data_IF_870004691438
#
_entry.id   IF_870004691438
#
_cell.length_a   1.000
_cell.length_b   1.000
_cell.length_c   1.000
_cell.angle_alpha   90.00
_cell.angle_beta   90.00
_cell.angle_gamma   90.00
#
_symmetry.space_group_name_H-M   'P 1'
#
loop_
_entity.id
_entity.type
_entity.pdbx_description
1 polymer ?
#
# COMPACT_ATOMS: atom_id res chain seq x y z
N UNK A 1 27.79 -31.04 -17.36
CA UNK A 1 27.36 -30.06 -16.37
C UNK A 1 28.64 -29.90 -16.07
N UNK A 2 29.41 -28.91 -15.63
CA UNK A 2 30.32 -28.69 -14.72
C UNK A 2 30.54 -29.03 -13.37
N UNK A 3 31.88 -29.90 -13.27
CA UNK A 3 31.96 -30.29 -11.55
C UNK A 3 31.79 -29.47 -10.63
N UNK A 4 32.29 -27.98 -10.84
CA UNK A 4 31.88 -26.79 -9.92
C UNK A 4 30.55 -26.29 -10.23
N UNK A 5 29.72 -26.55 -10.77
CA UNK A 5 28.79 -26.04 -10.55
C UNK A 5 27.58 -26.92 -9.98
N UNK A 6 28.40 -28.96 -10.39
CA UNK A 6 27.33 -29.71 -9.00
C UNK A 6 27.77 -29.30 -7.72
N UNK A 7 28.70 -29.42 -7.48
CA UNK A 7 29.22 -28.90 -5.89
C UNK A 7 28.91 -27.63 -5.74
N UNK A 8 28.50 -26.71 -5.93
CA UNK A 8 28.11 -25.57 -6.23
C UNK A 8 26.28 -25.84 -5.36
N UNK A 9 25.56 -26.59 -6.46
CA UNK A 9 24.46 -26.94 -5.96
C UNK A 9 23.81 -27.59 -4.94
N UNK A 10 24.68 -28.83 -4.95
CA UNK A 10 25.06 -29.46 -3.45
C UNK A 10 25.17 -29.30 -2.25
N UNK A 11 25.68 -27.63 -2.01
CA UNK A 11 26.40 -26.93 -1.20
C UNK A 11 25.26 -26.39 0.02
N UNK A 12 23.86 -26.53 -0.21
CA UNK A 12 23.04 -25.92 0.29
C UNK A 12 22.96 -24.49 0.46
N UNK A 13 24.33 -23.65 0.35
CA UNK A 13 24.49 -22.31 0.70
C UNK A 13 23.49 -21.15 -0.22
N UNK A 14 22.85 -21.90 -1.35
CA UNK A 14 21.92 -20.81 -2.35
C UNK A 14 21.20 -22.21 -3.50
N UNK A 15 20.01 -21.08 -3.40
CA UNK A 15 18.82 -21.98 -4.18
C UNK A 15 19.52 -22.39 -5.37
N UNK A 16 20.19 -23.45 -6.09
CA UNK A 16 20.54 -23.33 -7.20
C UNK A 16 18.93 -23.10 -8.68
N UNK A 17 19.31 -23.10 -9.64
CA UNK A 17 18.65 -22.74 -10.92
C UNK A 17 18.00 -24.13 -11.31
N UNK A 18 16.79 -23.98 -11.75
CA UNK A 18 15.40 -25.17 -12.16
C UNK A 18 16.62 -25.99 -13.35
N UNK A 19 17.01 -25.46 -14.05
CA UNK A 19 17.89 -26.07 -15.37
C UNK A 19 18.89 -26.53 -14.33
N UNK A 20 19.70 -26.28 -13.52
CA UNK A 20 20.35 -27.01 -13.09
C UNK A 20 20.15 -27.96 -12.01
N UNK A 21 18.84 -28.14 -11.14
CA UNK A 21 18.08 -28.74 -10.47
C UNK A 21 17.50 -30.07 -11.49
N UNK A 22 16.95 -30.00 -12.50
CA UNK A 22 16.78 -31.04 -13.80
C UNK A 22 17.43 -31.67 -14.35
N UNK A 23 18.72 -31.34 -14.80
CA UNK A 23 19.71 -31.50 -14.72
C UNK A 23 20.76 -32.70 -14.19
N UNK A 24 20.77 -31.95 -12.73
CA UNK A 24 21.37 -32.81 -11.60
C UNK A 24 20.77 -33.95 -11.36
N UNK A 25 18.84 -34.16 -11.05
CA UNK A 25 17.95 -35.09 -11.04
C UNK A 25 18.00 -35.65 -12.15
N UNK A 26 18.32 -35.51 -13.84
CA UNK A 26 18.33 -36.62 -14.35
C UNK A 26 19.20 -37.30 -14.62
N UNK A 27 20.78 -36.39 -14.04
CA UNK A 27 21.90 -37.44 -14.11
C UNK A 27 21.81 -38.15 -12.75
N UNK A 28 20.95 -38.03 -12.07
CA UNK A 28 20.57 -39.13 -11.01
C UNK A 28 20.09 -40.25 -11.23
N UNK A 29 19.51 -40.17 -12.56
CA UNK A 29 18.17 -41.27 -12.37
C UNK A 29 17.16 -40.88 -12.53
N UNK A 30 16.49 -40.13 -11.85
CA UNK A 30 15.28 -39.76 -11.36
C UNK A 30 14.47 -39.60 -12.43
N UNK A 31 13.03 -40.07 -11.96
CA UNK A 31 12.02 -40.10 -13.06
C UNK A 31 11.13 -38.91 -13.57
N UNK A 32 10.46 -38.82 -14.47
CA UNK A 32 10.31 -37.10 -14.84
C UNK A 32 9.34 -36.79 -13.83
N UNK A 33 8.52 -37.55 -12.78
CA UNK A 33 8.00 -36.92 -11.53
C UNK A 33 8.72 -36.77 -10.26
N UNK A 34 9.76 -37.31 -10.17
CA UNK A 34 10.76 -36.96 -9.19
C UNK A 34 11.61 -35.50 -9.96
N UNK A 35 11.80 -35.39 -10.73
CA UNK A 35 12.26 -34.40 -11.61
C UNK A 35 11.20 -33.16 -11.42
N UNK A 36 10.29 -33.28 -11.95
CA UNK A 36 9.09 -32.45 -11.61
C UNK A 36 8.73 -32.04 -9.76
N UNK A 37 8.85 -33.19 -8.99
CA UNK A 37 8.88 -32.97 -7.44
C UNK A 37 9.87 -31.96 -6.95
N UNK A 38 10.96 -32.26 -7.72
CA UNK A 38 12.30 -31.62 -7.19
C UNK A 38 12.36 -29.92 -7.69
N UNK A 39 11.97 -30.00 -9.10
CA UNK A 39 11.76 -28.42 -9.61
C UNK A 39 10.41 -27.65 -8.40
N UNK A 40 9.55 -28.25 -7.99
CA UNK A 40 8.55 -27.79 -7.36
C UNK A 40 9.06 -27.19 -5.52
N UNK A 41 10.40 -28.38 -5.51
CA UNK A 41 10.73 -27.83 -4.12
C UNK A 41 11.69 -27.46 -3.93
N UNK A 42 12.52 -26.82 -5.39
CA UNK A 42 13.35 -25.55 -5.86
C UNK A 42 12.83 -24.32 -5.75
N UNK A 43 11.05 -24.24 -6.51
CA UNK A 43 10.39 -23.08 -6.02
C UNK A 43 10.05 -22.67 -4.98
N UNK A 44 9.29 -23.56 -4.16
CA UNK A 44 8.74 -23.11 -2.83
C UNK A 44 10.32 -22.94 -2.25
N UNK A 45 11.60 -23.45 -1.77
CA UNK A 45 12.85 -23.11 -1.56
C UNK A 45 13.08 -21.49 -1.72
N UNK A 46 13.33 -21.21 -2.82
CA UNK A 46 12.95 -20.18 -4.02
C UNK A 46 11.78 -18.63 -3.23
N UNK A 47 10.88 -19.41 -3.38
CA UNK A 47 9.77 -18.50 -2.69
C UNK A 47 10.12 -18.02 -1.16
N UNK A 48 10.44 -19.17 -0.09
CA UNK A 48 10.87 -18.95 0.91
C UNK A 48 11.84 -17.86 1.40
N UNK A 49 12.81 -17.63 0.12
CA UNK A 49 14.10 -16.57 0.08
C UNK A 49 13.18 -15.59 -0.02
N UNK A 50 12.36 -15.26 -0.44
CA UNK A 50 11.62 -13.80 -0.39
C UNK A 50 10.55 -13.43 0.54
N UNK A 51 11.05 -12.05 1.23
CA UNK A 51 10.58 -11.48 2.01
C UNK A 51 8.65 -11.22 1.47
N UNK A 52 7.47 -11.48 2.19
CA UNK A 52 6.33 -11.19 1.35
C UNK A 52 5.92 -9.70 1.66
N UNK A 53 6.99 -8.55 2.06
CA UNK A 53 6.71 -7.07 2.38
C UNK A 53 6.27 -6.54 1.09
N UNK A 54 6.42 -7.04 -0.21
CA UNK A 54 5.56 -6.49 -1.53
C UNK A 54 4.48 -7.11 -1.43
N UNK A 55 3.57 -6.71 -0.98
CA UNK A 55 2.10 -6.81 -1.31
C UNK A 55 1.44 -8.26 -1.13
N UNK A 56 0.03 -7.96 -0.45
CA UNK A 56 -0.37 -9.11 -0.25
C UNK A 56 -0.80 -9.64 -2.16
N UNK A 57 -1.04 -11.03 -2.03
CA UNK A 57 -1.28 -11.56 -3.04
C UNK A 57 -2.91 -10.90 -3.91
N UNK A 58 -2.58 -10.28 -4.51
CA UNK A 58 -4.40 -9.46 -4.77
C UNK A 58 -5.02 -10.60 -5.62
N UNK A 59 -5.91 -11.09 -5.44
CA UNK A 59 -6.35 -12.04 -6.28
C UNK A 59 -6.70 -10.72 -7.74
N UNK A 60 -6.61 -11.91 -8.47
CA UNK A 60 -6.42 -11.43 -10.22
C UNK A 60 -7.41 -10.77 -10.80
N UNK A 61 -8.82 -10.53 -10.24
CA UNK A 61 -9.57 -10.44 -10.83
C UNK A 61 -10.46 -9.43 -9.61
N UNK A 62 -9.45 -9.14 -8.66
CA UNK A 62 -9.29 -7.34 -7.87
C UNK A 62 -8.37 -6.60 -8.38
N UNK A 63 -7.58 -6.99 -9.24
CA UNK A 63 -6.83 -5.46 -9.68
C UNK A 63 -7.53 -4.84 -10.43
N UNK A 64 -7.26 -3.83 -10.43
CA UNK A 64 -7.97 -2.62 -10.61
C UNK A 64 -7.03 -1.33 -11.22
N UNK A 65 -5.57 -1.43 -10.43
CA UNK A 65 -4.64 -0.49 -10.53
C UNK A 65 -3.59 -0.86 -11.45
N UNK A 66 -2.78 -0.13 -12.37
CA UNK A 66 -1.40 -0.41 -12.85
C UNK A 66 -0.73 -0.81 -11.79
N UNK A 67 0.06 0.03 -10.69
CA UNK A 67 0.19 -0.38 -9.70
C UNK A 67 0.13 -1.74 -9.10
N UNK A 68 -0.90 -1.75 -8.43
CA UNK A 68 -1.51 -3.66 -8.54
C UNK A 68 -1.12 -4.49 -9.13
N UNK A 69 -1.22 -3.81 -10.84
CA UNK A 69 -0.74 -4.95 -11.90
C UNK A 69 0.72 -5.25 -11.59
N UNK A 70 1.59 -4.04 -11.61
CA UNK A 70 2.76 -4.01 -11.32
C UNK A 70 3.12 -5.38 -10.41
N UNK A 71 2.57 -5.01 -9.37
CA UNK A 71 3.07 -5.69 -8.07
C UNK A 71 2.60 -6.91 -8.39
N UNK A 72 1.35 -7.42 -8.77
CA UNK A 72 1.00 -8.79 -9.50
C UNK A 72 1.78 -9.44 -10.30
N UNK A 73 2.31 -8.69 -10.81
CA UNK A 73 3.38 -9.45 -12.10
C UNK A 73 4.64 -9.53 -11.16
N UNK A 74 5.23 -8.61 -10.58
CA UNK A 74 6.62 -9.34 -9.88
C UNK A 74 6.08 -10.37 -8.66
N UNK A 75 4.99 -10.37 -8.05
CA UNK A 75 4.69 -11.49 -6.75
C UNK A 75 4.49 -12.84 -7.91
N UNK A 76 3.79 -12.72 -9.29
CA UNK A 76 4.03 -13.81 -10.11
C UNK A 76 5.05 -14.25 -10.38
N UNK A 77 6.34 -13.19 -10.91
CA UNK A 77 7.27 -13.90 -11.11
C UNK A 77 8.08 -14.46 -9.70
N UNK A 78 7.82 -14.04 -8.76
CA UNK A 78 8.59 -15.30 -7.88
C UNK A 78 7.57 -16.36 -7.38
N UNK A 79 6.36 -15.82 -6.98
CA UNK A 79 6.05 -17.71 -7.19
C UNK A 79 6.32 -18.32 -8.12
N UNK A 80 6.78 -18.37 -9.40
CA UNK A 80 7.14 -19.20 -10.24
C UNK A 80 8.82 -19.25 -9.83
N UNK A 81 9.37 -18.94 -8.82
CA UNK A 81 10.12 -19.15 -8.28
C UNK A 81 11.71 -18.43 -9.08
N UNK A 82 11.49 -17.10 -9.54
CA UNK A 82 12.13 -16.53 -9.99
C UNK A 82 12.48 -17.04 -11.19
N UNK A 83 12.19 -17.25 -12.65
CA UNK A 83 13.10 -17.77 -13.58
C UNK A 83 14.04 -16.76 -14.22
N UNK A 84 15.20 -16.77 -14.58
CA UNK A 84 16.10 -15.79 -15.06
C UNK A 84 15.43 -15.07 -16.32
N UNK A 85 15.71 -14.09 -16.68
CA UNK A 85 15.15 -13.46 -17.79
C UNK A 85 15.61 -14.07 -19.20
N UNK A 86 16.88 -15.01 -19.00
CA UNK A 86 17.07 -16.02 -20.72
C UNK A 86 15.97 -17.16 -20.00
N UNK A 87 15.49 -17.70 -19.42
CA UNK A 87 15.14 -18.77 -19.04
C UNK A 87 13.11 -18.22 -19.75
N UNK A 88 12.89 -17.14 -19.47
CA UNK A 88 11.50 -16.48 -19.29
C UNK A 88 11.35 -16.39 -20.99
N UNK A 89 12.25 -15.80 -21.54
CA UNK A 89 12.55 -15.31 -23.19
C UNK A 89 12.67 -16.81 -23.82
N UNK A 90 13.11 -17.71 -23.44
CA UNK A 90 13.18 -19.02 -24.55
C UNK A 90 11.80 -19.69 -24.30
N UNK A 91 10.85 -19.78 -23.41
CA UNK A 91 9.67 -20.50 -22.88
C UNK A 91 8.99 -19.49 -23.70
N UNK A 92 8.44 -18.47 -23.69
CA UNK A 92 7.84 -17.18 -24.54
C UNK A 92 8.16 -16.85 -25.83
N UNK A 93 9.58 -17.09 -26.58
CA UNK A 93 9.63 -16.42 -27.82
C UNK A 93 10.58 -15.14 -27.32
N UNK A 94 11.32 -14.71 -28.48
CA UNK A 94 12.23 -14.09 -28.71
C UNK A 94 11.47 -12.55 -29.28
N UNK A 95 10.29 -12.94 -30.05
CA UNK A 95 9.85 -12.06 -30.51
C UNK A 95 8.82 -11.08 -29.84
N UNK A 96 8.35 -11.49 -28.26
CA UNK A 96 7.46 -10.62 -27.16
C UNK A 96 7.98 -10.24 -26.65
N UNK A 97 9.22 -10.70 -26.16
CA UNK A 97 9.46 -10.71 -24.26
C UNK A 97 11.10 -10.63 -24.81
N UNK A 98 11.68 -9.20 -25.06
CA UNK A 98 13.22 -8.57 -25.41
C UNK A 98 13.71 -8.86 -23.37
N UNK A 99 15.13 -9.02 -23.69
CA UNK A 99 15.02 -9.00 -21.76
C UNK A 99 15.20 -7.33 -21.31
N UNK A 100 15.52 -6.73 -22.04
CA UNK A 100 14.94 -5.12 -21.65
C UNK A 100 13.40 -5.21 -21.15
N UNK A 101 12.97 -5.11 -22.13
CA UNK A 101 11.47 -5.63 -21.10
C UNK A 101 11.29 -6.22 -20.29
N UNK A 102 11.63 -7.23 -20.06
CA UNK A 102 11.64 -8.25 -18.75
C UNK A 102 12.31 -7.36 -17.79
N UNK A 103 13.67 -6.39 -17.37
CA UNK A 103 13.65 -5.72 -16.74
C UNK A 103 12.98 -4.86 -16.42
N UNK A 104 12.53 -4.20 -17.78
CA UNK A 104 11.23 -3.16 -16.84
C UNK A 104 10.52 -3.46 -16.75
N UNK A 105 9.87 -4.76 -16.86
CA UNK A 105 8.16 -4.81 -16.59
C UNK A 105 8.85 -5.34 -14.56
N UNK A 106 9.80 -6.32 -14.47
CA UNK A 106 10.19 -6.26 -12.89
C UNK A 106 10.55 -5.99 -12.04
N UNK A 107 11.04 -4.80 -12.81
CA UNK A 107 11.53 -3.38 -11.88
C UNK A 107 10.40 -2.28 -12.01
N UNK A 108 9.35 -2.19 -12.46
CA UNK A 108 7.86 -1.95 -12.01
C UNK A 108 8.17 -0.63 -12.97
N UNK A 109 9.40 -0.52 -14.01
CA UNK A 109 9.82 0.34 -15.08
C UNK A 109 8.44 0.81 -16.26
N UNK A 110 7.78 -0.35 -16.58
CA UNK A 110 6.98 -0.53 -17.13
C UNK A 110 5.75 -1.65 -16.92
N UNK A 111 4.47 -1.74 -17.68
CA UNK A 111 3.90 -2.56 -18.10
C UNK A 111 3.68 -3.00 -19.24
N UNK A 112 3.24 -4.47 -19.12
CA UNK A 112 3.24 -4.98 -20.79
C UNK A 112 2.49 -4.16 -21.62
N UNK A 113 3.05 -3.87 -22.93
CA UNK A 113 2.91 -2.69 -23.71
C UNK A 113 1.00 -3.42 -24.85
N UNK A 114 1.44 -4.35 -24.96
CA UNK A 114 0.54 -5.31 -26.05
C UNK A 114 0.44 -6.78 -25.24
N UNK A 115 -1.40 -7.15 -25.91
CA UNK A 115 -1.37 -8.07 -25.09
C UNK A 115 -0.94 -9.77 -25.58
N UNK A 116 -0.39 -9.56 -26.78
CA UNK A 116 1.42 -10.79 -26.73
C UNK A 116 2.29 -10.35 -26.08
N UNK A 117 2.71 -9.60 -25.67
CA UNK A 117 3.94 -9.16 -24.80
C UNK A 117 3.13 -9.78 -23.26
N UNK A 118 1.98 -9.51 -22.88
CA UNK A 118 1.53 -9.58 -21.57
C UNK A 118 1.31 -11.37 -21.57
N UNK A 119 1.13 -12.13 -22.81
CA UNK A 119 0.92 -13.57 -22.97
C UNK A 119 1.84 -14.19 -22.72
N UNK A 120 3.19 -13.78 -23.12
CA UNK A 120 4.49 -14.52 -23.09
C UNK A 120 5.03 -13.95 -21.94
N UNK A 121 4.87 -12.51 -21.18
CA UNK A 121 5.40 -12.79 -19.68
C UNK A 121 4.87 -13.85 -18.95
N UNK A 122 3.15 -14.20 -19.24
CA UNK A 122 2.90 -15.11 -18.42
C UNK A 122 2.94 -16.65 -18.69
N UNK A 123 3.30 -16.68 -19.62
CA UNK A 123 4.12 -17.96 -20.43
C UNK A 123 5.54 -18.24 -20.24
N UNK A 124 7.01 -16.93 -20.17
CA UNK A 124 8.10 -16.89 -19.18
C UNK A 124 7.82 -17.40 -17.97
N UNK A 125 6.85 -16.99 -17.19
CA UNK A 125 6.76 -17.29 -15.68
C UNK A 125 6.41 -18.79 -15.50
N UNK A 126 5.45 -19.48 -16.74
CA UNK A 126 4.87 -20.40 -16.75
C UNK A 126 3.52 -20.95 -15.91
N UNK A 127 3.23 -19.70 -16.17
CA UNK A 127 1.44 -19.34 -15.33
C UNK A 127 0.40 -20.50 -16.01
N UNK A 128 -0.29 -21.28 -15.45
CA UNK A 128 -1.33 -22.09 -15.94
C UNK A 128 -2.05 -21.54 -17.24
N UNK A 129 -2.13 -22.34 -18.42
CA UNK A 129 -3.06 -21.70 -19.52
C UNK A 129 -4.81 -21.11 -19.05
N UNK A 130 -4.91 -21.79 -18.05
CA UNK A 130 -6.18 -21.60 -17.46
C UNK A 130 -6.42 -20.49 -16.67
N UNK A 131 -5.10 -20.15 -16.34
CA UNK A 131 -5.69 -18.61 -15.22
C UNK A 131 -4.39 -17.36 -16.51
N UNK A 132 -4.47 -17.54 -17.06
CA UNK A 132 -3.98 -16.48 -18.33
C UNK A 132 -5.25 -15.90 -19.17
N UNK A 133 -6.00 -16.14 -19.00
CA UNK A 133 -7.28 -15.64 -19.24
C UNK A 133 -7.32 -14.11 -18.03
N UNK A 134 -7.71 -14.85 -16.70
CA UNK A 134 -8.01 -13.45 -16.21
C UNK A 134 -6.50 -12.41 -15.79
N UNK A 135 -5.41 -13.35 -16.19
CA UNK A 135 -4.57 -11.75 -16.47
C UNK A 135 -4.43 -10.80 -17.27
N UNK A 136 -4.89 -11.47 -18.36
CA UNK A 136 -5.60 -10.76 -19.45
C UNK A 136 -6.10 -9.52 -19.78
N UNK A 137 -6.95 -10.04 -18.93
CA UNK A 137 -8.88 -9.16 -18.39
C UNK A 137 -8.30 -8.14 -17.77
N UNK A 138 -7.26 -8.58 -16.74
CA UNK A 138 -7.22 -7.61 -15.62
C UNK A 138 -6.19 -6.79 -16.33
N UNK A 139 -4.91 -6.91 -17.03
CA UNK A 139 -4.53 -6.30 -17.60
C UNK A 139 -5.17 -5.45 -18.68
N UNK A 140 -5.87 -5.79 -19.47
CA UNK A 140 -7.00 -4.94 -20.11
C UNK A 140 -7.83 -4.16 -19.42
N UNK A 141 -8.16 -4.25 -18.57
CA UNK A 141 -9.17 -3.30 -17.41
C UNK A 141 -8.37 -2.10 -17.25
N UNK A 142 -7.13 -2.63 -16.82
CA UNK A 142 -5.93 -1.60 -16.18
C UNK A 142 -5.34 -0.72 -17.31
N UNK A 143 -4.72 -0.98 -18.54
CA UNK A 143 -3.93 -0.69 -19.77
C UNK A 143 -5.10 0.16 -20.69
N UNK A 144 -6.33 -0.18 -20.81
CA UNK A 144 -7.41 0.25 -21.50
C UNK A 144 -7.98 1.84 -21.02
N UNK A 145 -8.10 2.41 -22.07
CA UNK A 145 -8.23 4.36 -21.85
C UNK A 145 -9.30 4.09 -21.00
N UNK A 146 -9.53 5.00 -19.79
CA UNK A 146 -10.41 4.92 -19.18
C UNK A 146 -11.71 5.78 -20.00
N UNK A 147 -12.76 5.29 -20.95
CA UNK A 147 -13.74 6.11 -21.57
C UNK A 147 -14.76 6.31 -20.10
N UNK A 148 -15.29 7.86 -20.49
CA UNK A 148 -16.16 8.44 -19.11
C UNK A 148 -17.73 7.04 -19.45
N UNK A 149 -18.16 6.75 -18.49
CA UNK A 149 -19.49 6.46 -19.08
C UNK A 149 -20.34 7.38 -19.61
N UNK A 150 -21.00 7.09 -20.88
CA UNK A 150 -21.75 8.05 -21.44
C UNK A 150 -23.19 7.90 -20.74
N UNK A 151 -23.14 8.87 -20.10
CA UNK A 151 -24.09 9.96 -19.21
C UNK A 151 -24.47 9.08 -17.63
N UNK A 152 -24.77 9.49 -16.78
CA UNK A 152 -25.29 11.23 -16.29
C UNK A 152 -24.45 11.37 -15.45
N UNK A 153 -24.61 13.27 -14.79
CA UNK A 153 -24.23 13.36 -13.94
C UNK A 153 -24.48 12.99 -12.74
N UNK A 154 -23.89 12.62 -11.46
CA UNK A 154 -24.83 12.33 -10.33
C UNK A 154 -25.73 13.50 -9.96
N UNK A 155 -26.96 13.25 -9.67
CA UNK A 155 -28.19 14.51 -9.52
C UNK A 155 -27.38 15.17 -8.53
N UNK A 156 -26.97 16.18 -8.11
CA UNK A 156 -26.30 16.67 -6.61
C UNK A 156 -26.81 16.51 -5.89
N UNK A 157 -26.59 15.72 -4.80
CA UNK A 157 -27.59 16.32 -4.00
C UNK A 157 -27.40 17.72 -3.40
N UNK A 158 -27.78 18.52 -3.77
CA UNK A 158 -27.41 20.26 -3.62
C UNK A 158 -27.20 20.21 -1.96
N UNK A 159 -25.91 20.35 -1.22
CA UNK A 159 -25.50 21.36 -0.46
C UNK A 159 -26.13 21.97 -0.79
N UNK A 160 -26.77 23.12 0.29
CA UNK A 160 -27.09 24.27 0.41
C UNK A 160 -25.87 25.06 0.45
N UNK A 161 -25.89 26.19 -0.03
CA UNK A 161 -24.41 26.47 -0.59
C UNK A 161 -24.37 27.29 0.73
N UNK A 162 -25.16 27.49 2.00
CA UNK A 162 -24.70 28.59 3.05
C UNK A 162 -23.96 27.46 3.83
N UNK A 163 -24.00 25.11 3.80
CA UNK A 163 -23.61 24.47 4.10
C UNK A 163 -21.92 24.09 3.53
N UNK A 164 -22.08 24.93 2.35
CA UNK A 164 -20.18 24.63 1.87
C UNK A 164 -19.91 25.99 2.37
N UNK A 165 -20.32 27.23 1.90
CA UNK A 165 -19.74 28.02 2.57
C UNK A 165 -19.09 27.95 3.97
N UNK A 166 -20.03 27.01 4.77
CA UNK A 166 -19.67 26.75 6.61
C UNK A 166 -18.35 25.96 6.32
N UNK A 167 -18.55 24.92 5.40
CA UNK A 167 -17.48 24.07 5.61
C UNK A 167 -16.04 24.78 4.79
N UNK A 168 -15.95 25.63 4.26
CA UNK A 168 -15.09 26.19 3.65
C UNK A 168 -14.26 27.07 4.42
N UNK A 169 -15.53 27.70 5.03
CA UNK A 169 -14.60 28.35 6.18
C UNK A 169 -14.31 27.85 7.51
N UNK A 170 -14.94 27.31 8.09
CA UNK A 170 -14.33 25.84 9.27
C UNK A 170 -12.77 25.43 8.52
N UNK A 171 -12.85 24.93 7.35
CA UNK A 171 -11.70 24.21 6.72
C UNK A 171 -10.75 25.36 6.82
N UNK A 172 -10.89 26.86 6.44
CA UNK A 172 -9.98 27.72 6.81
C UNK A 172 -8.93 27.49 8.19
N UNK A 173 -9.99 27.36 9.06
CA UNK A 173 -9.72 27.14 10.18
C UNK A 173 -9.05 25.60 10.80
N UNK A 174 -9.21 24.65 10.00
CA UNK A 174 -8.26 23.34 10.33
C UNK A 174 -7.35 23.47 9.44
N UNK A 175 -7.62 24.44 8.06
CA UNK A 175 -5.65 24.03 7.51
C UNK A 175 -5.03 25.20 7.78
N UNK A 176 -5.56 26.14 8.87
CA UNK A 176 -4.47 27.10 9.50
C UNK A 176 -4.05 26.46 10.48
N UNK A 177 -4.91 25.78 11.25
CA UNK A 177 -4.14 24.96 12.55
C UNK A 177 -3.03 23.84 11.97
N UNK A 178 -1.99 24.40 11.79
CA UNK A 178 -1.05 23.46 11.79
C UNK A 178 -0.37 22.09 11.92
N UNK A 179 -0.64 21.10 11.91
CA UNK A 179 -0.32 19.55 11.96
C UNK A 179 0.79 20.02 12.63
N UNK A 180 0.99 18.87 13.23
CA UNK A 180 2.81 18.71 13.31
C UNK A 180 3.34 18.18 11.89
N UNK A 181 4.29 18.99 11.46
CA UNK A 181 5.73 18.64 10.22
C UNK A 181 4.98 17.44 9.78
N UNK A 182 5.07 17.06 8.16
CA UNK A 182 5.11 15.43 7.85
C UNK A 182 6.34 14.82 8.60
N UNK A 183 7.31 15.53 8.43
CA UNK A 183 9.10 14.73 8.66
C UNK A 183 9.10 14.42 10.04
N UNK A 184 8.46 15.37 10.99
CA UNK A 184 8.55 15.42 12.73
C UNK A 184 7.20 14.16 13.07
N UNK A 185 6.24 13.82 12.74
CA UNK A 185 5.63 12.69 12.16
C UNK A 185 5.93 11.29 12.28
N UNK A 186 6.91 11.40 11.06
CA UNK A 186 7.82 10.25 10.48
C UNK A 186 8.62 9.88 11.48
N UNK A 187 9.68 11.12 12.20
CA UNK A 187 10.80 10.44 12.60
C UNK A 187 10.59 10.24 14.12
N UNK A 188 8.70 10.66 14.29
CA UNK A 188 8.08 10.21 16.28
C UNK A 188 8.17 8.78 15.78
N UNK A 189 7.05 8.13 14.69
CA UNK A 189 6.89 7.36 14.56
C UNK A 189 7.89 6.10 14.04
N UNK A 190 9.27 6.46 13.52
CA UNK A 190 10.89 6.04 13.31
C UNK A 190 10.99 5.66 15.00
N UNK A 191 11.33 6.54 15.76
CA UNK A 191 11.84 6.55 17.28
C UNK A 191 10.93 5.38 18.00
N UNK A 192 9.77 5.87 17.94
CA UNK A 192 8.56 4.85 18.55
C UNK A 192 9.02 3.40 18.06
N UNK A 193 9.47 2.94 16.45
CA UNK A 193 9.78 2.06 16.35
C UNK A 193 11.31 1.29 16.82
N UNK A 194 12.08 2.03 16.58
CA UNK A 194 13.50 1.78 17.34
C UNK A 194 13.85 1.19 18.56
N UNK A 195 13.08 2.44 19.39
CA UNK A 195 12.60 1.58 21.48
C UNK A 195 11.78 0.48 21.21
N UNK A 196 10.92 0.20 20.58
CA UNK A 196 10.27 -1.31 20.84
C UNK A 196 11.19 -2.28 20.11
N UNK A 197 11.78 -1.99 19.13
CA UNK A 197 13.06 -3.43 18.05
C UNK A 197 13.90 -3.44 19.71
N UNK A 198 14.53 -2.38 20.80
CA UNK A 198 15.40 -2.39 21.94
C UNK A 198 14.60 -3.25 22.77
N UNK A 199 13.56 -2.75 22.99
CA UNK A 199 12.77 -3.31 24.10
C UNK A 199 12.50 -4.80 23.92
N UNK A 200 12.21 -5.65 22.85
CA UNK A 200 11.80 -6.85 22.33
C UNK A 200 13.35 -7.62 22.62
N UNK A 201 14.18 -6.99 22.01
CA UNK A 201 15.88 -7.41 22.38
C UNK A 201 16.22 -7.56 23.36
N UNK A 202 15.71 -7.11 24.73
CA UNK A 202 15.92 -6.94 26.16
C UNK A 202 15.04 -7.78 27.18
N UNK A 203 15.29 -8.67 27.89
CA UNK A 203 14.91 -9.08 29.21
C UNK A 203 14.47 -8.11 30.03
N UNK A 204 13.87 -7.13 29.82
CA UNK A 204 13.51 -5.38 30.12
C UNK A 204 14.55 -4.46 30.25
N UNK A 205 14.20 -3.46 30.03
CA UNK A 205 15.34 -2.62 29.89
C UNK A 205 14.83 -0.90 30.63
N UNK A 206 15.87 -0.34 31.30
CA UNK A 206 14.92 0.99 32.12
C UNK A 206 15.54 2.42 31.38
N UNK A 207 14.59 3.35 31.13
CA UNK A 207 14.44 4.43 30.78
C UNK A 207 15.75 5.15 30.00
N UNK A 208 16.50 5.02 31.13
CA UNK A 208 18.21 5.74 30.99
C UNK A 208 19.08 4.97 29.56
N UNK A 209 19.24 3.82 29.78
CA UNK A 209 19.76 2.72 28.71
C UNK A 209 18.90 2.88 27.42
N UNK A 210 17.32 3.19 27.39
CA UNK A 210 17.14 2.89 26.47
C UNK A 210 17.14 3.96 25.62
N UNK A 211 17.71 4.99 26.37
CA UNK A 211 17.56 6.94 26.25
C UNK A 211 19.12 6.66 25.28
N UNK A 212 19.97 6.21 25.65
CA UNK A 212 21.45 6.24 25.42
C UNK A 212 21.58 5.16 24.21
N UNK A 213 21.03 4.27 24.28
CA UNK A 213 21.02 3.36 22.54
C UNK A 213 20.28 3.66 22.19
N UNK A 214 19.01 4.30 21.91
CA UNK A 214 18.52 5.19 20.72
C UNK A 214 18.86 6.27 20.06
N UNK A 215 20.26 7.14 20.91
CA UNK A 215 20.42 8.06 20.67
C UNK A 215 19.92 9.27 20.69
N UNK A 216 18.78 9.39 22.27
CA UNK A 216 17.63 10.14 22.45
C UNK A 216 18.17 10.32 24.31
N UNK A 217 17.16 11.72 24.06
CA UNK A 217 17.29 12.35 25.51
C UNK A 217 15.96 11.64 26.55
N UNK A 218 16.69 11.90 27.59
CA UNK A 218 15.66 11.06 28.80
C UNK A 218 14.29 11.55 28.45
N UNK A 219 13.98 12.87 28.45
CA UNK A 219 12.65 13.39 28.31
C UNK A 219 12.09 12.71 27.16
N UNK A 220 12.75 12.82 25.86
CA UNK A 220 12.17 12.28 24.70
C UNK A 220 11.80 10.82 24.89
N UNK A 221 12.87 9.82 25.04
CA UNK A 221 11.99 8.40 25.55
C UNK A 221 11.53 8.58 26.46
N UNK A 222 11.19 9.07 27.32
CA UNK A 222 10.06 8.98 28.31
C UNK A 222 8.83 9.42 27.80
N UNK A 223 8.70 10.56 27.01
CA UNK A 223 7.60 11.08 26.13
C UNK A 223 7.01 10.10 25.42
N UNK A 224 8.21 9.33 24.26
CA UNK A 224 7.67 8.13 23.69
C UNK A 224 6.93 6.65 24.37
N UNK A 225 7.97 6.39 25.58
CA UNK A 225 7.34 5.35 26.42
C UNK A 225 6.08 5.79 26.59
N UNK A 226 5.61 6.53 27.49
CA UNK A 226 4.56 7.27 28.03
C UNK A 226 3.27 6.99 26.74
N UNK A 227 3.83 7.57 25.66
CA UNK A 227 2.90 6.96 24.29
C UNK A 227 2.88 5.45 23.66
N UNK A 228 3.61 5.00 23.86
CA UNK A 228 3.93 3.65 23.49
C UNK A 228 3.11 2.28 24.46
N UNK A 229 3.40 2.79 25.94
CA UNK A 229 2.56 2.25 26.85
C UNK A 229 0.77 2.88 26.74
N UNK A 230 0.40 3.71 26.61
CA UNK A 230 -1.03 4.48 26.05
C UNK A 230 -1.27 3.33 24.95
N UNK A 231 -0.62 2.86 23.96
CA UNK A 231 -0.80 2.27 22.94
C UNK A 231 -1.22 0.71 23.39
N UNK A 232 -0.54 0.36 24.32
CA UNK A 232 -0.60 -1.08 24.98
C UNK A 232 0.84 -2.12 24.15
N UNK A 233 1.82 -1.37 23.50
CA UNK A 233 3.18 -1.72 23.04
C UNK A 233 4.04 -1.88 24.03
N UNK A 234 4.11 -1.37 24.84
CA UNK A 234 5.08 -1.46 26.12
C UNK A 234 4.17 -1.18 27.44
N UNK A 235 4.54 -2.38 28.25
CA UNK A 235 4.48 -2.51 29.16
C UNK A 235 5.22 -1.82 30.14
N UNK A 236 5.24 -1.38 31.59
CA UNK A 236 6.24 -1.02 32.58
C UNK A 236 6.25 -1.14 33.87
N UNK A 237 7.41 -1.96 34.40
CA UNK A 237 7.43 -2.90 35.78
C UNK A 237 8.55 -2.53 36.39
N UNK A 238 8.63 -1.94 37.79
CA UNK A 238 9.27 -1.45 38.54
C UNK A 238 10.20 -0.45 38.04
N UNK A 239 9.68 0.10 37.07
CA UNK A 239 11.12 1.04 35.94
C UNK A 239 11.85 0.38 34.93
N UNK A 240 11.63 -0.70 34.67
CA UNK A 240 12.37 -1.70 33.43
C UNK A 240 10.76 -1.48 32.73
N UNK A 241 11.53 -1.45 31.03
CA UNK A 241 10.35 -1.80 30.24
C UNK A 241 10.39 -2.75 29.45
N UNK A 242 9.28 -3.43 28.93
CA UNK A 242 8.86 -4.75 28.43
C UNK A 242 8.11 -4.63 27.31
N UNK A 243 8.16 -5.77 26.25
CA UNK A 243 6.93 -5.69 25.27
C UNK A 243 5.50 -5.56 25.91
N UNK A 244 4.50 -4.84 25.17
CA UNK A 244 2.89 -4.69 25.40
C UNK A 244 2.38 -5.82 25.09
N UNK A 245 1.26 -6.40 25.66
CA UNK A 245 0.55 -7.03 24.99
C UNK A 245 0.03 -7.50 23.75
N UNK A 246 0.30 -6.27 23.13
CA UNK A 246 -0.36 -6.67 21.63
C UNK A 246 1.44 -7.02 20.85
N UNK A 247 2.33 -7.09 21.59
CA UNK A 247 3.53 -7.83 21.27
C UNK A 247 3.64 -8.95 21.30
N UNK A 248 2.86 -9.40 22.04
CA UNK A 248 3.53 -10.72 23.13
C UNK A 248 3.22 -12.00 21.76
N UNK A 249 3.94 -13.09 22.67
CA UNK A 249 3.47 -14.13 21.62
C UNK A 249 1.75 -14.62 21.36
N UNK A 250 1.48 -14.78 22.93
CA UNK A 250 0.24 -15.07 23.09
C UNK A 250 -0.88 -14.02 22.36
N UNK A 251 -0.82 -13.00 21.29
CA UNK A 251 -1.14 -12.29 20.36
C UNK A 251 -1.21 -13.23 19.30
N UNK A 252 -0.72 -14.21 18.84
CA UNK A 252 -0.61 -15.48 17.88
C UNK A 252 0.47 -14.91 16.66
N UNK A 253 0.44 -15.60 15.34
CA UNK A 253 1.49 -15.84 15.10
C UNK A 253 2.09 -13.94 14.24
N UNK A 254 1.07 -13.32 13.98
CA UNK A 254 0.86 -12.07 13.11
C UNK A 254 0.22 -10.70 13.85
N UNK A 255 1.13 -10.63 15.19
CA UNK A 255 0.78 -9.57 16.29
C UNK A 255 0.43 -8.03 15.62
N UNK A 256 1.62 -8.25 14.57
CA UNK A 256 2.11 -6.54 13.86
C UNK A 256 1.09 -6.44 12.44
N UNK A 257 0.71 -7.41 11.70
CA UNK A 257 -0.03 -6.94 10.86
C UNK A 257 -1.87 -6.71 11.24
N UNK A 258 -1.78 -7.32 12.07
CA UNK A 258 -3.11 -7.00 12.62
C UNK A 258 -3.43 -5.84 13.68
N UNK A 259 -1.71 -5.37 13.76
CA UNK A 259 -2.31 -3.72 14.35
C UNK A 259 -2.70 -2.52 13.36
N UNK A 260 -2.26 -2.59 12.13
CA UNK A 260 -2.37 -1.71 11.68
C UNK A 260 -3.90 -2.03 11.06
N UNK A 261 -4.57 -3.00 10.78
CA UNK A 261 -5.98 -2.99 10.45
C UNK A 261 -7.15 -2.77 11.38
N UNK A 262 -6.71 -2.84 12.91
CA UNK A 262 -6.78 -2.23 14.42
C UNK A 262 -6.91 -1.04 14.65
N UNK A 263 -5.97 -0.80 13.84
CA UNK A 263 -5.79 1.03 14.42
C UNK A 263 -6.77 1.78 13.28
N UNK A 264 -6.62 1.18 11.87
CA UNK A 264 -7.76 1.89 10.76
C UNK A 264 -8.92 1.37 11.43
N UNK A 265 -9.42 0.32 12.03
CA UNK A 265 -10.44 0.05 12.68
C UNK A 265 -11.51 0.57 13.82
N UNK A 266 -10.26 1.21 14.77
CA UNK A 266 -10.04 1.99 15.97
C UNK A 266 -10.61 3.38 14.92
N UNK A 267 -9.66 3.62 13.82
CA UNK A 267 -9.73 5.36 13.56
C UNK A 267 -11.47 5.20 13.05
N UNK A 268 -12.28 4.34 12.03
CA UNK A 268 -13.55 4.21 11.66
C UNK A 268 -14.21 4.46 13.15
N UNK A 269 -14.20 3.36 13.89
CA UNK A 269 -14.84 3.75 15.08
C UNK A 269 -14.87 5.09 16.21
N UNK A 270 -14.06 5.92 16.06
CA UNK A 270 -14.06 7.12 16.82
C UNK A 270 -14.57 8.13 15.57
N UNK A 271 -13.80 7.99 14.72
CA UNK A 271 -14.52 9.14 13.07
C UNK A 271 -15.65 8.98 13.23
N UNK A 272 -16.39 7.45 13.59
CA UNK A 272 -17.65 7.61 13.00
C UNK A 272 -17.86 7.96 11.31
N UNK A 273 -16.98 7.10 10.49
CA UNK A 273 -16.93 7.41 9.67
C UNK A 273 -15.71 6.38 8.68
N UNK A 274 -16.70 5.93 7.60
CA UNK A 274 -15.63 4.51 6.66
C UNK A 274 -14.16 5.61 6.22
N UNK A 275 -12.71 4.83 6.48
CA UNK A 275 -11.67 5.26 6.77
C UNK A 275 -10.68 4.61 5.69
N UNK A 276 -10.08 5.20 5.08
CA UNK A 276 -8.79 4.99 4.19
C UNK A 276 -7.07 5.25 3.85
N UNK A 277 -6.54 4.31 3.78
CA UNK A 277 -5.43 4.32 3.86
C UNK A 277 -4.55 4.76 2.17
N UNK A 278 -4.08 5.41 1.50
CA UNK A 278 -4.01 5.48 0.61
C UNK A 278 -2.65 6.11 -0.20
N UNK A 279 -2.07 5.53 -1.19
CA UNK A 279 -0.24 5.73 -1.70
C UNK A 279 -0.75 6.31 -3.11
N UNK A 280 0.31 7.60 -3.49
CA UNK A 280 0.89 7.33 -4.99
C UNK A 280 2.06 6.34 -5.44
N UNK A 281 1.15 5.69 -5.75
CA UNK A 281 2.55 4.12 -6.21
C UNK A 281 2.52 4.21 -7.39
N UNK A 282 3.55 4.16 -8.67
CA UNK A 282 4.00 3.74 -10.09
C UNK A 282 3.10 4.68 -10.95
N UNK A 283 2.80 5.89 -10.24
CA UNK A 283 2.41 7.20 -10.85
C UNK A 283 0.74 7.14 -10.96
N UNK A 284 0.01 6.69 -9.49
CA UNK A 284 -1.24 6.05 -10.01
C UNK A 284 -1.75 6.25 -8.13
N UNK A 285 -2.77 6.80 -8.12
CA UNK A 285 -3.60 6.86 -6.74
C UNK A 285 -4.32 5.42 -6.52
N UNK A 286 -3.75 4.61 -5.50
CA UNK A 286 -4.19 3.38 -4.96
C UNK A 286 -4.72 3.56 -3.91
N UNK A 287 -5.72 2.86 -3.17
CA UNK A 287 -6.66 2.55 -2.33
C UNK A 287 -5.88 1.38 -1.44
N UNK A 288 -4.87 1.19 -0.58
CA UNK A 288 -4.38 -0.37 -0.38
C UNK A 288 -5.17 -0.81 1.30
N UNK A 289 -6.00 -0.24 1.86
CA UNK A 289 -6.80 -0.68 3.01
C UNK A 289 -7.71 0.56 2.75
N UNK A 290 -8.78 -0.36 3.61
CA UNK A 290 -9.77 0.60 4.27
C UNK A 290 -10.78 -0.23 5.35
N UNK A 291 -11.21 0.82 6.17
CA UNK A 291 -12.14 0.44 7.22
C UNK A 291 -13.62 0.64 7.51
N UNK A 292 -14.67 -0.29 6.85
CA UNK A 292 -16.07 0.19 6.53
C UNK A 292 -16.49 -0.51 7.82
N UNK A 293 -18.16 -0.16 7.49
CA UNK A 293 -18.98 -0.71 8.31
C UNK A 293 -20.26 -0.37 8.02
N UNK A 294 -21.80 -1.35 8.11
CA UNK A 294 -23.15 -0.76 7.66
C UNK A 294 -23.11 0.36 8.33
N UNK A 295 -22.63 1.25 9.49
CA UNK A 295 -23.22 2.22 10.26
C UNK A 295 -22.10 3.23 9.40
N UNK A 296 -21.23 2.98 8.66
CA UNK A 296 -19.94 4.02 8.12
C UNK A 296 -19.58 3.20 6.91
N UNK A 297 -20.46 3.57 5.91
CA UNK A 297 -20.64 2.78 4.40
C UNK A 297 -19.13 3.70 3.43
N UNK A 298 -18.62 2.91 3.02
CA UNK A 298 -17.96 3.23 2.24
C UNK A 298 -18.46 4.20 0.78
N UNK A 299 -17.78 4.90 0.25
CA UNK A 299 -17.85 5.45 -1.10
C UNK A 299 -18.11 4.36 -1.61
N UNK A 300 -19.00 4.51 -2.87
CA UNK A 300 -18.79 3.79 -4.15
C UNK A 300 -18.03 4.52 -5.12
N UNK A 301 -17.08 3.73 -5.01
CA UNK A 301 -16.26 3.98 -6.47
C UNK A 301 -17.02 3.69 -7.90
N UNK A 302 -17.85 4.78 -8.57
CA UNK A 302 -18.46 4.81 -9.85
C UNK A 302 -17.21 5.41 -10.87
N UNK A 303 -16.69 6.15 -10.25
CA UNK A 303 -14.91 6.59 -11.36
C UNK A 303 -13.81 6.53 -10.44
N UNK A 304 -12.94 5.58 -10.94
CA UNK A 304 -11.65 5.21 -10.14
C UNK A 304 -10.96 6.02 -10.18
N UNK A 305 -10.50 6.29 -8.39
CA UNK A 305 -9.78 7.43 -7.92
C UNK A 305 -8.34 7.36 -8.44
N UNK A 306 -7.54 6.11 -9.21
CA UNK A 306 -6.71 6.92 -10.15
C UNK A 306 -6.97 7.88 -11.50
N UNK A 307 -7.84 7.79 -11.71
CA UNK A 307 -8.51 9.14 -12.63
C UNK A 307 -9.14 10.32 -12.49
N UNK A 308 -9.71 10.21 -11.33
CA UNK A 308 -10.98 11.07 -10.21
C UNK A 308 -9.71 11.76 -9.70
N UNK A 309 -8.37 12.00 -9.68
CA UNK A 309 -7.65 12.18 -8.48
C UNK A 309 -7.93 14.04 -8.17
N UNK A 310 -8.15 14.42 -9.54
CA UNK A 310 -8.36 15.82 -9.12
C UNK A 310 -9.95 16.58 -8.25
N UNK A 311 -10.77 15.42 -8.32
CA UNK A 311 -12.11 15.65 -7.50
C UNK A 311 -12.25 14.98 -6.19
N UNK A 312 -11.14 13.91 -6.27
CA UNK A 312 -11.19 12.94 -4.42
C UNK A 312 -10.69 13.45 -3.50
N UNK A 313 -10.80 13.12 -2.33
CA UNK A 313 -10.35 13.93 -0.96
C UNK A 313 -8.42 13.24 -1.51
N UNK A 314 -8.64 11.90 -1.59
CA UNK A 314 -7.43 11.17 -1.13
C UNK A 314 -6.80 11.62 -2.62
N UNK A 315 -7.40 11.74 -3.83
CA UNK A 315 -6.28 12.22 -4.91
C UNK A 315 -5.94 13.63 -4.46
N UNK A 316 -6.81 14.64 -4.36
CA UNK A 316 -5.94 15.67 -4.19
C UNK A 316 -5.12 15.94 -3.19
N UNK A 317 -5.01 15.04 -2.00
CA UNK A 317 -4.13 15.37 -0.71
C UNK A 317 -2.44 14.43 -1.53
N UNK A 318 -2.86 13.64 -2.46
CA UNK A 318 -1.74 12.62 -3.00
C UNK A 318 -1.17 14.09 -4.24
N UNK A 319 -1.69 14.49 -4.72
CA UNK A 319 -1.20 15.46 -5.72
C UNK A 319 -1.00 16.38 -5.15
N UNK A 320 -0.99 16.97 -3.92
CA UNK A 320 -0.64 18.01 -2.73
C UNK A 320 0.86 17.74 -2.86
N UNK A 321 1.44 16.48 -2.52
CA UNK A 321 2.10 16.13 -2.24
C UNK A 321 3.20 15.70 -3.68
N UNK A 322 3.19 15.65 -4.58
CA UNK A 322 4.35 15.47 -5.57
C UNK A 322 4.66 16.91 -5.99
N UNK A 323 6.13 16.72 -7.07
CA UNK A 323 6.59 18.05 -7.53
C UNK A 323 5.80 18.30 -8.62
N UNK A 324 5.76 19.32 -9.35
CA UNK A 324 4.87 19.99 -10.70
C UNK A 324 4.65 19.49 -11.84
N UNK A 325 6.14 19.17 -11.91
CA UNK A 325 6.09 17.80 -13.26
C UNK A 325 5.23 16.52 -12.84
N UNK A 326 5.20 15.63 -11.83
CA UNK A 326 4.65 15.03 -11.56
C UNK A 326 2.83 14.98 -11.46
N UNK A 327 2.71 16.09 -10.87
CA UNK A 327 0.97 16.72 -11.20
C UNK A 327 0.79 16.97 -12.85
N UNK A 328 1.94 17.03 -13.68
CA UNK A 328 1.14 17.49 -14.70
C UNK A 328 1.13 16.13 -15.83
N UNK A 329 2.47 15.41 -15.46
CA UNK A 329 1.81 14.13 -16.12
C UNK A 329 1.34 12.93 -15.73
N UNK A 330 0.52 13.08 -14.66
CA UNK A 330 -0.33 12.75 -13.86
C UNK A 330 -2.14 13.04 -14.72
N UNK A 331 -2.07 14.34 -14.57
CA UNK A 331 -2.72 14.86 -15.28
C UNK A 331 -2.96 14.67 -16.88
N UNK A 332 -2.43 14.91 -17.42
CA UNK A 332 -1.69 13.83 -18.89
C UNK A 332 -2.20 12.86 -19.27
N UNK A 333 -1.97 11.94 -18.32
CA UNK A 333 -2.31 10.65 -18.19
C UNK A 333 -4.07 10.39 -17.92
N UNK A 334 -4.55 11.21 -16.97
CA UNK A 334 -5.70 11.18 -16.33
C UNK A 334 -6.12 12.82 -16.33
N UNK A 335 -7.12 12.81 -17.59
CA UNK A 335 -7.75 14.87 -17.63
C UNK A 335 -8.55 14.72 -16.58
N UNK A 336 -8.86 15.61 -16.17
CA UNK A 336 -9.76 16.50 -14.94
C UNK A 336 -10.68 16.73 -15.77
N UNK A 337 -12.20 15.68 -15.46
CA UNK A 337 -13.31 15.21 -16.32
C UNK A 337 -14.20 15.48 -15.26
N UNK A 338 -15.49 16.83 -15.98
CA UNK A 338 -16.17 17.01 -14.63
C UNK A 338 -16.70 15.89 -14.25
N UNK A 339 -17.39 15.78 -13.28
CA UNK A 339 -18.16 14.35 -12.09
C UNK A 339 -19.28 15.13 -11.79
N UNK A 340 -19.27 16.28 -11.39
CA UNK A 340 -20.51 17.12 -10.41
C UNK A 340 -20.27 18.48 -11.13
N UNK A 341 -21.24 19.01 -10.94
CA UNK A 341 -21.00 20.60 -11.31
C UNK A 341 -20.05 21.35 -10.43
N UNK A 342 -19.70 20.66 -9.17
CA UNK A 342 -18.71 21.28 -8.28
C UNK A 342 -17.21 20.82 -8.35
N UNK A 343 -17.10 19.75 -9.68
CA UNK A 343 -15.66 18.97 -9.93
C UNK A 343 -15.04 20.66 -10.45
N UNK A 344 -13.34 20.95 -10.00
CA UNK A 344 -12.52 21.14 -10.46
C UNK A 344 -11.94 20.82 -11.74
N UNK A 345 -11.99 21.06 -13.10
CA UNK A 345 -11.75 20.86 -14.25
C UNK A 345 -10.22 21.15 -14.83
N UNK A 346 -10.47 22.31 -13.86
CA UNK A 346 -9.24 23.38 -14.71
C UNK A 346 -8.03 23.15 -13.81
N UNK A 347 -6.82 23.02 -14.66
CA UNK A 347 -5.46 22.64 -13.75
C UNK A 347 -4.99 23.84 -13.35
N UNK A 348 -5.10 24.81 -14.17
CA UNK A 348 -4.74 26.22 -13.45
C UNK A 348 -5.57 27.03 -12.22
N UNK A 349 -6.92 25.96 -12.46
CA UNK A 349 -7.66 26.37 -10.71
C UNK A 349 -7.32 25.12 -9.77
N UNK A 350 -6.66 23.74 -10.42
CA UNK A 350 -6.77 22.98 -9.05
C UNK A 350 -5.20 23.22 -8.60
N UNK A 351 -4.60 23.40 -9.31
CA UNK A 351 -2.92 23.42 -8.57
C UNK A 351 -2.70 24.52 -7.08
N UNK A 352 -3.20 25.89 -7.54
CA UNK A 352 -3.26 26.80 -6.61
C UNK A 352 -4.44 26.49 -5.54
N UNK A 353 -5.27 25.62 -5.66
CA UNK A 353 -6.38 24.82 -4.53
C UNK A 353 -5.68 24.31 -4.00
N UNK A 354 -4.63 23.07 -4.09
CA UNK A 354 -3.86 22.19 -3.64
C UNK A 354 -2.94 22.93 -2.77
N UNK A 355 -2.26 24.13 -3.11
CA UNK A 355 -1.14 24.67 -2.60
C UNK A 355 -1.49 25.85 -1.49
N UNK A 356 -3.11 26.27 -1.72
CA UNK A 356 -3.44 27.23 -0.90
C UNK A 356 -2.76 27.09 0.71
N UNK A 357 -2.63 26.00 1.43
CA UNK A 357 -2.57 25.68 2.68
C UNK A 357 -1.21 24.68 2.64
N UNK A 358 -0.37 24.32 1.87
CA UNK A 358 0.71 23.49 1.99
C UNK A 358 0.28 22.07 1.81
N UNK A 359 1.33 21.34 1.17
CA UNK A 359 1.41 20.21 1.10
C UNK A 359 0.90 19.37 2.10
N UNK A 360 0.81 19.72 3.62
CA UNK A 360 0.72 19.25 4.90
C UNK A 360 -0.95 19.25 4.93
N UNK A 361 -1.55 19.80 4.03
CA UNK A 361 -2.61 20.51 5.12
C UNK A 361 -3.70 19.52 4.61
N UNK A 362 -4.79 19.24 5.09
CA UNK A 362 -5.45 18.48 4.62
C UNK A 362 -6.47 19.11 3.27
N UNK A 363 -7.11 17.94 2.71
CA UNK A 363 -7.53 18.30 1.44
C UNK A 363 -8.92 17.23 1.68
N UNK A 364 -9.93 18.17 0.80
CA UNK A 364 -11.30 18.02 1.10
C UNK A 364 -12.30 17.65 -0.51
N UNK A 365 -13.25 16.46 -0.49
CA UNK A 365 -14.13 16.26 -1.59
C UNK A 365 -15.53 16.80 -1.60
N UNK A 366 -15.67 18.35 -1.33
CA UNK A 366 -17.21 18.65 -0.85
C UNK A 366 -18.02 18.72 -2.14
N UNK A 367 -18.63 17.67 -2.44
CA UNK A 367 -19.11 17.02 -3.47
C UNK A 367 -18.36 17.25 -5.26
N UNK A 368 -17.51 16.89 -5.11
CA UNK A 368 -16.57 17.21 -6.21
C UNK A 368 -16.46 16.06 -6.78
N UNK A 369 -15.96 14.77 -6.08
CA UNK A 369 -16.45 13.57 -6.78
C UNK A 369 -17.97 12.90 -6.93
N UNK A 370 -18.38 12.84 -6.17
CA UNK A 370 -20.11 12.64 -6.12
C UNK A 370 -20.51 13.30 -5.14
N UNK A 371 -22.26 13.48 -5.60
CA UNK A 371 -23.21 14.07 -4.70
C UNK A 371 -23.85 13.53 -3.41
N UNK A 372 -22.94 12.58 -3.29
CA UNK A 372 -24.19 11.62 -2.17
C UNK A 372 -23.00 12.09 -0.60
N UNK A 373 -21.40 12.29 -0.86
CA UNK A 373 -20.70 11.89 -0.03
C UNK A 373 -19.74 13.44 0.31
N UNK A 374 -18.91 13.50 1.53
CA UNK A 374 -18.33 14.59 1.54
C UNK A 374 -16.83 14.22 1.89
N UNK A 375 -15.63 14.62 2.12
CA UNK A 375 -14.52 13.32 2.49
C UNK A 375 -13.24 14.23 2.61
N UNK A 376 -12.59 14.12 3.51
CA UNK A 376 -11.41 14.69 4.00
C UNK A 376 -10.17 13.82 3.94
N UNK A 377 -9.20 13.96 3.47
CA UNK A 377 -8.21 13.63 3.35
C UNK A 377 -6.86 13.87 4.16
N UNK A 378 -6.16 13.42 4.97
CA UNK A 378 -4.89 14.06 5.63
C UNK A 378 -3.39 13.67 5.24
N UNK A 379 -2.66 13.90 4.89
CA UNK A 379 -1.17 13.75 4.51
C UNK A 379 -0.29 12.86 5.30
N UNK A 380 0.45 11.43 5.38
CA UNK A 380 0.76 10.41 6.09
C UNK A 380 1.87 11.55 6.39
N UNK A 381 2.58 11.35 5.05
CA UNK A 381 3.77 12.33 5.72
C UNK A 381 5.42 10.82 5.42
N UNK A 382 5.35 10.27 5.22
CA UNK A 382 5.99 8.86 4.98
C UNK A 382 7.07 9.08 3.87
N UNK A 383 8.43 9.38 4.05
CA UNK A 383 9.22 9.97 3.33
C UNK A 383 9.51 9.36 1.70
N UNK A 384 9.55 10.21 1.15
CA UNK A 384 9.64 9.77 -0.41
C UNK A 384 8.55 8.80 -0.97
N UNK A 385 7.39 8.47 -0.22
CA UNK A 385 5.99 7.70 -0.60
C UNK A 385 4.53 8.61 -0.37
N UNK A 386 4.55 9.41 -1.18
CA UNK A 386 3.10 10.20 -1.09
C UNK A 386 1.65 9.50 -0.42
N UNK A 387 1.45 9.69 0.56
CA UNK A 387 0.65 8.72 1.37
C UNK A 387 -0.34 9.85 2.28
N UNK A 388 -1.70 8.99 2.32
CA UNK A 388 -3.16 9.95 2.72
C UNK A 388 -3.30 8.77 3.41
N UNK A 389 -4.41 9.48 4.97
CA UNK A 389 -5.44 8.88 5.56
C UNK A 389 -6.68 9.54 4.63
N UNK A 390 -7.83 9.13 4.62
CA UNK A 390 -8.79 9.57 4.68
C UNK A 390 -10.17 9.28 5.16
N UNK A 391 -11.14 9.75 5.17
CA UNK A 391 -12.04 9.30 5.58
C UNK A 391 -13.82 10.06 4.34
N UNK A 392 -14.56 9.71 4.24
CA UNK A 392 -15.42 9.69 4.02
C UNK A 392 -17.52 9.09 5.05
N UNK A 393 -18.39 10.67 4.63
CA UNK A 393 -19.36 10.54 5.22
C UNK A 393 -20.46 11.13 4.64
N UNK A 394 -21.67 10.21 4.73
CA UNK A 394 -22.78 11.08 3.70
C UNK A 394 -23.04 12.68 3.80
N UNK A 395 -23.34 13.21 2.80
CA UNK A 395 -23.56 14.44 2.66
C UNK A 395 -24.39 14.84 3.89
N UNK A 396 -25.73 14.56 4.04
CA UNK A 396 -26.55 14.82 5.33
C UNK A 396 -25.45 14.57 6.56
N UNK A 397 -24.56 14.11 7.05
CA UNK A 397 -23.95 13.98 8.36
C UNK A 397 -22.30 15.11 7.94
N UNK A 398 -22.69 16.12 6.60
CA UNK A 398 -21.45 17.26 6.53
C UNK A 398 -20.78 17.75 7.66
N UNK A 399 -21.81 18.05 8.66
CA UNK A 399 -21.39 18.97 9.83
C UNK A 399 -19.85 17.94 10.85
N UNK A 400 -20.31 17.70 10.39
CA UNK A 400 -18.75 16.37 11.20
C UNK A 400 -17.94 16.15 10.35
N UNK A 401 -17.74 16.35 8.98
CA UNK A 401 -16.52 16.19 8.61
C UNK A 401 -15.05 16.56 9.60
N UNK A 402 -15.45 18.10 9.85
CA UNK A 402 -14.38 18.97 10.60
C UNK A 402 -14.67 18.42 11.95
N UNK A 403 -14.79 18.27 12.62
CA UNK A 403 -14.41 16.98 13.80
C UNK A 403 -13.87 15.74 13.82
N UNK A 404 -14.23 15.08 12.32
CA UNK A 404 -13.95 13.93 12.21
C UNK A 404 -12.49 13.25 11.63
N UNK A 405 -12.14 14.81 10.84
CA UNK A 405 -10.73 14.94 10.03
C UNK A 405 -9.57 15.31 11.10
N UNK A 406 -10.38 16.34 12.33
CA UNK A 406 -9.43 16.15 13.86
C UNK A 406 -9.35 15.24 14.62
N UNK A 407 -10.18 14.36 14.44
CA UNK A 407 -9.85 12.87 15.36
C UNK A 407 -9.02 12.13 14.58
N UNK A 408 -8.92 11.46 13.15
CA UNK A 408 -8.13 11.15 12.11
C UNK A 408 -6.70 11.26 12.57
N UNK A 409 -6.80 13.31 12.34
CA UNK A 409 -5.32 13.89 12.72
C UNK A 409 -4.64 13.29 13.91
N UNK A 410 -5.25 13.42 15.08
CA UNK A 410 -4.84 12.92 15.99
C UNK A 410 -4.42 11.34 16.24
N UNK A 411 -4.44 10.67 15.66
CA UNK A 411 -4.24 9.04 15.42
C UNK A 411 -3.60 8.88 14.46
N UNK A 412 -2.76 9.60 13.58
CA UNK A 412 -1.66 9.90 12.48
C UNK A 412 -0.33 9.20 12.88
N UNK A 413 0.35 9.56 14.23
CA UNK A 413 1.13 8.86 14.86
C UNK A 413 0.97 7.48 14.92
N UNK A 414 -0.30 6.95 15.46
CA UNK A 414 -0.16 5.85 15.94
C UNK A 414 -0.44 4.66 14.66
N UNK A 415 -1.04 5.15 13.27
CA UNK A 415 -0.85 4.79 12.29
C UNK A 415 0.38 4.69 11.65
N UNK A 416 0.96 5.19 11.55
CA UNK A 416 2.40 5.79 11.07
C UNK A 416 2.89 4.39 11.91
N UNK A 417 3.18 4.25 13.24
CA UNK A 417 4.07 3.54 13.73
C UNK A 417 3.41 2.10 13.29
N UNK A 418 2.53 1.88 13.25
CA UNK A 418 1.77 0.56 12.95
C UNK A 418 2.32 0.19 12.01
N UNK A 419 1.75 1.22 10.68
CA UNK A 419 2.63 1.15 9.17
C UNK A 419 3.97 0.79 9.62
N UNK A 420 5.01 1.19 10.26
CA UNK A 420 6.65 1.16 9.74
C UNK A 420 6.51 0.06 10.94
N UNK A 421 5.81 -0.64 12.05
CA UNK A 421 6.03 -2.08 12.29
C UNK A 421 5.44 -3.08 11.56
N UNK A 422 4.58 -2.92 10.72
CA UNK A 422 4.35 -3.97 9.86
C UNK A 422 5.35 -4.13 8.84
N UNK A 423 6.15 -3.28 8.23
CA UNK A 423 7.04 -2.70 6.80
C UNK A 423 8.52 -3.87 7.43
N UNK A 424 8.81 -3.65 8.93
CA UNK A 424 9.99 -4.39 9.00
C UNK A 424 10.07 -6.30 9.51
N UNK A 425 9.02 -7.01 9.31
CA UNK A 425 8.91 -8.47 9.59
C UNK A 425 8.20 -8.86 8.89
N UNK A 426 9.11 -10.22 8.70
CA UNK A 426 8.40 -11.40 8.06
C UNK A 426 7.25 -12.06 8.85
N UNK A 427 5.91 -11.89 7.71
CA UNK A 427 4.59 -12.96 8.32
C UNK A 427 5.56 -14.20 8.91
N UNK A 428 4.54 -14.79 9.91
CA UNK A 428 4.73 -16.09 10.58
C UNK A 428 4.24 -16.98 9.35
N UNK A 429 4.58 -18.22 9.61
CA UNK A 429 4.64 -19.20 8.48
C UNK A 429 2.67 -19.54 8.39
N UNK A 430 2.39 -19.58 7.31
CA UNK A 430 0.98 -20.14 7.65
C UNK A 430 -0.04 -20.81 8.85
N UNK A 431 -1.03 -19.89 9.09
CA UNK A 431 -2.13 -20.73 9.49
C UNK A 431 -2.81 -22.10 8.66
N UNK A 432 -2.96 -23.27 8.82
CA UNK A 432 -3.90 -23.70 7.99
C UNK A 432 -5.73 -23.26 8.07
N UNK A 433 -5.89 -23.40 6.48
CA UNK A 433 -7.26 -23.20 6.29
C UNK A 433 -8.05 -24.36 7.06
N UNK A 434 -9.42 -23.76 7.62
CA UNK A 434 -10.60 -24.72 7.98
C UNK A 434 -10.73 -25.35 7.23
N UNK A 435 -11.33 -26.79 7.29
CA UNK A 435 -11.94 -27.90 6.38
C UNK A 435 -13.41 -26.90 6.10
N UNK A 436 -14.29 -27.37 4.95
CA UNK A 436 -15.34 -27.21 5.02
C UNK A 436 -16.28 -28.24 5.46
#
# INVERSE_FOLDING_TARGET
MSAATLKRAASGRTVPSEATVRKFLTACGATPDEVARGCALRRAARTAQFTPAEGVAIPVALISTRAELRTALVALHRQAGSPSYRHMQDRAGKVWLALSSLSRILNRKMLPTSRGQMSAFLQGCGAPEEQRGHWLTAWERVTRPYRLPSTRLSPAAALNPRVVLRLTSSLGGLGAARPRPTAARSRRAQWGRDLLHLIESAEGIDTPTLARRAGLSADAAAHLLTWLTGQRLVTTYRGAHFPGPLLTPAAGPAPYRDLFATALGRMRDEAGAAVYFSRYLDGEVTVQAYADSARTPRVTEWVPFRTAAHASAIGKSLLAQLDPVSRTDHLARYPAVRLTDRTITAPHVLFPDLDRHGPDAPQFSLLEYSAGEVCAALPLGLPGSPSTIALSLPVRRSRRLIPAAGLLARRIDDLLLALLLTADRPAPAGAPSAPG
#
